data_IF_066486526023
#
_entry.id   IF_066486526023
#
_cell.length_a   1.000
_cell.length_b   1.000
_cell.length_c   1.000
_cell.angle_alpha   90.00
_cell.angle_beta   90.00
_cell.angle_gamma   90.00
#
_symmetry.space_group_name_H-M   'P 1'
#
loop_
_entity.id
_entity.type
_entity.pdbx_description
1 polymer ?
#
# COMPACT_ATOMS: atom_id res chain seq x y z
N UNK A 1 -59.52 -25.89 3.28
CA UNK A 1 -58.78 -24.83 4.69
C UNK A 1 -57.62 -24.93 5.05
N UNK A 2 -56.76 -26.08 5.13
CA UNK A 2 -55.95 -25.96 5.34
C UNK A 2 -54.68 -26.13 4.49
N UNK A 3 -54.53 -26.99 2.98
CA UNK A 3 -54.75 -26.62 1.94
C UNK A 3 -54.47 -25.81 1.38
N UNK A 4 -55.89 -24.79 1.36
CA UNK A 4 -55.60 -23.92 0.62
C UNK A 4 -54.94 -22.30 1.26
N UNK A 5 -54.65 -22.38 2.70
CA UNK A 5 -53.79 -21.57 3.58
C UNK A 5 -52.20 -21.82 3.52
N UNK A 6 -52.12 -22.83 3.22
CA UNK A 6 -50.61 -23.55 2.29
C UNK A 6 -50.40 -23.00 0.97
N UNK A 7 -51.29 -23.26 0.10
CA UNK A 7 -50.95 -22.66 -1.56
C UNK A 7 -51.09 -20.88 -0.86
N UNK A 8 -51.72 -20.63 -0.36
CA UNK A 8 -52.17 -18.72 0.31
C UNK A 8 -50.17 -18.68 0.23
N UNK A 9 -49.70 -19.28 1.29
CA UNK A 9 -48.44 -19.39 1.78
C UNK A 9 -47.63 -18.98 0.84
N UNK A 10 -47.50 -20.49 0.58
CA UNK A 10 -46.60 -20.47 -1.29
C UNK A 10 -46.42 -19.23 -1.69
N UNK A 11 -47.86 -19.25 -3.07
CA UNK A 11 -47.91 -17.79 -3.90
C UNK A 11 -47.35 -16.65 -3.12
N UNK A 12 -47.45 -16.26 -1.85
CA UNK A 12 -47.36 -15.04 -0.93
C UNK A 12 -45.87 -15.38 -0.51
N UNK A 13 -45.10 -16.39 -0.89
CA UNK A 13 -43.51 -16.83 -0.28
C UNK A 13 -42.86 -15.90 -2.08
N UNK A 14 -43.39 -17.22 -2.85
CA UNK A 14 -42.98 -16.96 -4.31
C UNK A 14 -42.86 -15.32 -4.75
N UNK A 15 -43.72 -14.80 -4.63
CA UNK A 15 -43.73 -13.27 -4.83
C UNK A 15 -42.93 -12.00 -4.29
N UNK A 16 -42.81 -13.16 -2.98
CA UNK A 16 -41.54 -11.85 -1.97
C UNK A 16 -40.36 -12.50 -2.42
N UNK A 17 -39.98 -13.51 -2.82
CA UNK A 17 -38.81 -14.23 -3.72
C UNK A 17 -38.51 -13.99 -4.89
N UNK A 18 -39.75 -13.48 -5.58
CA UNK A 18 -39.29 -12.60 -6.98
C UNK A 18 -39.48 -11.41 -7.07
N UNK A 19 -39.70 -10.53 -5.96
CA UNK A 19 -39.50 -8.88 -5.62
C UNK A 19 -38.13 -8.99 -4.67
N UNK A 20 -37.78 -9.89 -4.24
CA UNK A 20 -35.96 -9.68 -3.37
C UNK A 20 -35.17 -10.17 -4.41
N UNK A 21 -35.49 -10.94 -5.49
CA UNK A 21 -34.47 -11.57 -7.22
C UNK A 21 -34.37 -10.12 -8.04
N UNK A 22 -35.39 -9.19 -8.04
CA UNK A 22 -35.28 -7.91 -8.56
C UNK A 22 -34.72 -6.94 -8.01
N UNK A 23 -35.00 -6.80 -7.11
CA UNK A 23 -34.62 -5.73 -5.91
C UNK A 23 -32.37 -5.92 -6.09
N UNK A 24 -32.07 -7.29 -6.13
CA UNK A 24 -30.72 -8.02 -6.06
C UNK A 24 -29.96 -7.41 -7.35
N UNK A 25 -30.56 -7.92 -8.59
CA UNK A 25 -30.82 -7.44 -9.41
C UNK A 25 -30.11 -5.86 -10.12
N UNK A 26 -31.54 -5.25 -9.89
CA UNK A 26 -31.47 -3.94 -9.94
C UNK A 26 -30.19 -3.00 -9.26
N UNK A 27 -29.47 -3.15 -7.90
CA UNK A 27 -28.61 -3.22 -6.73
C UNK A 27 -27.43 -3.43 -7.59
N UNK A 28 -27.35 -4.76 -8.23
CA UNK A 28 -25.89 -5.26 -8.54
C UNK A 28 -25.79 -4.39 -10.10
N UNK A 29 -26.93 -4.38 -10.86
CA UNK A 29 -26.45 -3.89 -11.95
C UNK A 29 -26.35 -2.26 -12.10
N UNK A 30 -26.79 -1.67 -11.12
CA UNK A 30 -26.11 -0.03 -10.67
C UNK A 30 -24.51 0.36 -10.43
N UNK A 31 -24.63 -1.13 -9.34
CA UNK A 31 -22.81 -0.92 -8.95
C UNK A 31 -22.01 -1.19 -10.20
N UNK A 32 -22.42 -2.75 -10.62
CA UNK A 32 -21.51 -2.95 -11.73
C UNK A 32 -21.11 -1.99 -12.72
N UNK A 33 -22.26 -1.13 -13.12
CA UNK A 33 -21.90 0.05 -14.67
C UNK A 33 -21.07 1.20 -13.66
N UNK A 34 -21.34 1.22 -12.92
CA UNK A 34 -20.53 2.81 -12.06
C UNK A 34 -18.71 1.74 -11.68
N UNK A 35 -18.39 0.49 -11.86
CA UNK A 35 -17.70 0.16 -11.58
C UNK A 35 -16.57 0.23 -12.80
N UNK A 36 -18.09 -0.50 -14.07
CA UNK A 36 -16.98 -0.89 -15.36
C UNK A 36 -16.65 0.63 -15.71
N UNK A 37 -17.48 1.76 -15.64
CA UNK A 37 -17.16 3.37 -15.97
C UNK A 37 -15.56 3.73 -15.46
N UNK A 38 -15.74 3.51 -14.20
CA UNK A 38 -14.48 3.95 -12.93
C UNK A 38 -13.54 2.91 -13.24
N UNK A 39 -13.25 1.59 -13.61
CA UNK A 39 -11.81 0.42 -13.91
C UNK A 39 -11.48 1.20 -15.66
N UNK A 40 -12.22 1.36 -16.68
CA UNK A 40 -12.09 2.08 -17.96
C UNK A 40 -10.69 3.15 -17.48
N UNK A 41 -11.63 4.19 -16.63
CA UNK A 41 -10.73 5.52 -16.42
C UNK A 41 -9.62 5.28 -15.69
N UNK A 42 -9.48 4.21 -14.50
CA UNK A 42 -8.33 3.92 -13.89
C UNK A 42 -7.19 3.24 -14.71
N UNK A 43 -7.60 2.83 -15.65
CA UNK A 43 -6.80 1.98 -16.41
C UNK A 43 -5.93 2.44 -17.21
N UNK A 44 -6.77 3.03 -18.08
CA UNK A 44 -6.47 4.09 -19.47
C UNK A 44 -5.18 5.21 -17.89
N UNK A 45 -5.53 5.76 -17.29
CA UNK A 45 -4.96 6.63 -16.41
C UNK A 45 -3.17 5.81 -16.05
N UNK A 46 -3.40 4.84 -15.58
CA UNK A 46 -2.30 3.82 -15.36
C UNK A 46 -1.76 3.08 -16.26
N UNK A 47 -1.85 2.55 -17.32
CA UNK A 47 -1.26 2.08 -18.55
C UNK A 47 -1.00 3.61 -19.58
N UNK A 48 -1.52 4.53 -19.55
CA UNK A 48 -1.07 5.44 -19.73
C UNK A 48 -1.57 5.16 -21.49
N UNK A 49 -2.50 5.08 -21.49
CA UNK A 49 -3.09 4.27 -22.52
C UNK A 49 -4.13 2.97 -22.94
N UNK A 50 -4.49 2.42 -23.54
CA UNK A 50 -4.92 0.91 -23.72
C UNK A 50 -6.66 1.63 -23.16
N UNK A 51 -6.67 0.33 -22.86
CA UNK A 51 -8.79 0.23 -22.42
C UNK A 51 -9.25 -1.09 -21.40
N UNK A 52 -9.57 -0.92 -20.47
CA UNK A 52 -10.10 -2.27 -19.79
C UNK A 52 -11.50 -2.02 -19.64
N UNK A 53 -12.19 -3.49 -19.43
CA UNK A 53 -13.96 -3.26 -19.75
C UNK A 53 -14.25 -4.98 -18.92
N UNK A 54 -14.99 -4.59 -18.41
CA UNK A 54 -15.92 -5.81 -17.70
C UNK A 54 -17.40 -6.11 -18.37
N UNK A 55 -17.54 -7.48 -18.69
CA UNK A 55 -18.56 -7.58 -18.97
C UNK A 55 -19.57 -8.67 -18.67
N UNK A 56 -20.69 -9.03 -18.29
CA UNK A 56 -20.95 -9.85 -17.99
C UNK A 56 -21.39 -11.16 -18.78
N UNK A 57 -20.86 -12.41 -18.44
CA UNK A 57 -21.45 -13.71 -19.50
C UNK A 57 -22.66 -13.91 -19.82
N UNK A 58 -23.76 -13.22 -18.83
CA UNK A 58 -24.97 -13.39 -19.77
C UNK A 58 -25.67 -12.11 -19.17
N UNK A 59 -26.62 -11.82 -19.93
CA UNK A 59 -27.08 -10.19 -19.66
C UNK A 59 -28.45 -10.20 -19.12
N UNK A 60 -29.25 -11.16 -19.07
CA UNK A 60 -30.23 -12.32 -18.58
C UNK A 60 -30.32 -12.46 -17.14
N UNK A 61 -29.23 -13.06 -16.66
CA UNK A 61 -28.63 -13.34 -15.14
C UNK A 61 -27.43 -12.75 -15.17
N UNK A 62 -26.65 -11.75 -14.38
CA UNK A 62 -25.86 -11.02 -13.72
C UNK A 62 -24.94 -12.08 -13.01
N UNK A 63 -25.61 -13.06 -12.31
CA UNK A 63 -24.98 -14.19 -11.05
C UNK A 63 -24.34 -15.02 -11.86
N UNK A 64 -24.61 -15.71 -13.32
CA UNK A 64 -23.36 -16.28 -14.21
C UNK A 64 -21.86 -16.23 -13.85
N UNK A 65 -21.17 -14.64 -13.85
CA UNK A 65 -19.94 -14.37 -14.03
C UNK A 65 -19.66 -12.89 -14.33
N UNK A 66 -18.57 -12.38 -14.52
CA UNK A 66 -18.13 -11.28 -14.99
C UNK A 66 -16.61 -11.76 -15.63
N UNK A 67 -16.59 -11.60 -16.89
CA UNK A 67 -15.51 -11.61 -17.77
C UNK A 67 -14.78 -10.28 -17.70
N UNK A 68 -13.41 -10.10 -17.58
CA UNK A 68 -12.25 -9.34 -17.55
C UNK A 68 -10.92 -9.08 -18.37
N UNK A 69 -11.67 -8.19 -19.70
CA UNK A 69 -10.64 -8.25 -20.62
C UNK A 69 -10.71 -7.08 -20.50
N UNK A 70 -9.21 -6.29 -21.47
CA UNK A 70 -7.93 -5.82 -21.21
C UNK A 70 -7.69 -5.82 -22.98
N UNK A 71 -7.14 -4.37 -23.07
CA UNK A 71 -6.58 -3.76 -24.32
C UNK A 71 -5.18 -3.01 -24.15
N UNK A 72 -4.02 -3.54 -23.46
CA UNK A 72 -2.94 -3.27 -23.21
C UNK A 72 -2.56 -2.16 -24.68
N UNK A 73 -2.00 -0.96 -24.27
CA UNK A 73 -1.85 -0.03 -25.43
C UNK A 73 -1.11 -0.81 -26.75
N UNK A 74 -1.46 -0.27 -27.67
CA UNK A 74 -0.89 -0.92 -29.37
C UNK A 74 -1.21 -1.96 -29.20
N UNK A 75 -2.13 -3.00 -28.24
CA UNK A 75 -2.23 -4.66 -28.33
C UNK A 75 -3.81 -4.97 -28.45
N UNK A 76 -3.88 -5.99 -28.84
CA UNK A 76 -5.62 -6.45 -29.21
C UNK A 76 -6.16 -6.84 -28.00
N UNK A 77 -7.70 -6.82 -27.52
CA UNK A 77 -8.19 -7.34 -26.55
C UNK A 77 -7.69 -8.85 -25.90
N UNK A 78 -7.44 -8.74 -24.93
CA UNK A 78 -7.20 -10.36 -24.50
C UNK A 78 -7.89 -10.44 -22.90
N UNK A 79 -8.13 -11.60 -23.31
CA UNK A 79 -8.65 -11.97 -21.07
C UNK A 79 -7.03 -11.63 -20.41
N UNK A 80 -7.72 -11.24 -19.11
CA UNK A 80 -6.74 -10.87 -18.07
C UNK A 80 -5.89 -12.24 -17.67
N UNK A 81 -6.84 -13.38 -17.84
CA UNK A 81 -5.60 -14.83 -17.83
C UNK A 81 -4.38 -14.59 -18.72
N UNK A 82 -4.34 -14.52 -20.04
CA UNK A 82 -3.28 -14.24 -20.89
C UNK A 82 -2.71 -13.11 -20.74
N UNK A 83 -2.53 -12.32 -20.18
CA UNK A 83 -1.56 -11.02 -20.45
C UNK A 83 -0.12 -11.50 -19.65
N UNK A 84 0.81 -10.73 -19.98
CA UNK A 84 1.80 -10.39 -18.74
C UNK A 84 1.59 -10.31 -17.61
N UNK A 85 2.90 -10.71 -16.90
CA UNK A 85 2.63 -10.43 -15.43
C UNK A 85 2.73 -8.95 -14.90
N UNK A 86 2.89 -7.93 -15.34
CA UNK A 86 2.93 -6.73 -14.97
C UNK A 86 1.80 -6.22 -15.50
N UNK A 87 1.21 -6.58 -16.77
CA UNK A 87 -0.34 -6.57 -17.65
C UNK A 87 -0.93 -6.76 -16.45
N UNK A 88 -0.92 -7.90 -15.80
CA UNK A 88 -2.12 -8.74 -14.97
C UNK A 88 -2.25 -7.63 -13.60
N UNK A 89 -0.78 -7.68 -13.15
CA UNK A 89 -0.88 -6.77 -11.72
C UNK A 89 -1.13 -5.44 -11.88
N UNK A 90 -1.05 -4.92 -13.47
CA UNK A 90 -1.66 -3.16 -13.42
C UNK A 90 -3.22 -3.41 -13.42
N UNK A 91 -3.53 -4.43 -14.73
CA UNK A 91 -5.18 -4.38 -14.53
C UNK A 91 -6.09 -5.16 -13.56
N UNK A 92 -5.28 -5.50 -12.53
CA UNK A 92 -6.22 -6.20 -11.00
C UNK A 92 -5.95 -5.07 -10.15
N UNK A 93 -4.63 -3.84 -10.51
CA UNK A 93 -4.36 -2.79 -9.77
C UNK A 93 -6.14 -1.64 -10.18
N UNK A 94 -5.83 -1.32 -11.12
CA UNK A 94 -7.13 -0.45 -11.95
C UNK A 94 -8.82 -0.87 -11.18
N UNK A 95 -8.97 -2.25 -11.47
CA UNK A 95 -10.04 -2.84 -11.00
C UNK A 95 -9.98 -2.71 -9.41
N UNK A 96 -8.98 -2.85 -7.96
CA UNK A 96 -8.83 -2.72 -7.23
C UNK A 96 -9.50 -1.07 -6.96
N UNK A 97 -8.19 -0.26 -7.19
CA UNK A 97 -8.56 1.20 -7.40
C UNK A 97 -10.29 1.57 -7.82
N UNK A 98 -10.82 1.18 -8.76
CA UNK A 98 -12.48 1.43 -9.29
C UNK A 98 -13.28 0.45 -8.53
N UNK A 99 -12.79 -0.27 -7.22
CA UNK A 99 -13.93 -0.58 -6.12
C UNK A 99 -13.71 0.59 -4.87
N UNK A 100 -12.50 1.01 -4.98
CA UNK A 100 -12.47 1.79 -3.86
C UNK A 100 -13.36 3.32 -4.21
N UNK A 101 -12.75 3.52 -5.08
CA UNK A 101 -13.89 4.82 -5.73
C UNK A 101 -15.78 4.63 -5.67
N UNK A 102 -16.09 3.73 -5.41
CA UNK A 102 -17.53 3.19 -5.28
C UNK A 102 -17.89 3.28 -3.74
N UNK A 103 -16.94 2.54 -3.07
CA UNK A 103 -16.76 2.67 -1.62
C UNK A 103 -15.45 2.50 -0.95
N UNK A 104 -15.35 4.00 -0.61
CA UNK A 104 -14.24 4.75 0.18
C UNK A 104 -14.17 3.99 1.75
N UNK A 105 -12.71 3.80 1.69
CA UNK A 105 -12.21 3.33 3.24
C UNK A 105 -11.69 4.00 3.94
N UNK A 106 -11.43 4.51 4.86
CA UNK A 106 -10.86 5.42 5.22
C UNK A 106 -8.78 4.95 5.77
N UNK A 107 -8.51 3.72 5.41
CA UNK A 107 -7.45 3.07 5.45
C UNK A 107 -7.01 2.02 4.85
N UNK A 108 -6.33 2.19 3.95
CA UNK A 108 -5.40 1.51 2.99
C UNK A 108 -4.14 0.41 2.79
N UNK A 109 -3.81 -0.84 3.13
CA UNK A 109 -2.76 -0.97 3.30
C UNK A 109 -2.51 -2.68 1.60
N UNK A 110 -1.06 -1.78 1.39
CA UNK A 110 -0.77 -2.21 -0.02
C UNK A 110 0.86 -3.41 0.28
N UNK A 111 0.86 -4.23 0.55
CA UNK A 111 2.35 -5.21 0.27
C UNK A 111 2.73 -5.18 -1.53
N UNK A 112 3.85 -4.57 -1.49
CA UNK A 112 4.50 -5.18 -2.54
C UNK A 112 3.94 -5.22 -3.38
N UNK A 113 2.50 -4.25 -4.00
CA UNK A 113 2.17 -4.56 -5.39
C UNK A 113 2.92 -4.17 -6.59
N UNK A 114 4.19 -3.38 -6.52
CA UNK A 114 4.84 -2.51 -7.47
C UNK A 114 5.86 -3.67 -7.80
N UNK A 115 6.45 -4.88 -6.98
CA UNK A 115 7.09 -6.24 -7.45
C UNK A 115 7.54 -6.55 -8.70
N UNK A 116 5.96 -6.64 -9.99
CA UNK A 116 5.45 -6.87 -11.05
C UNK A 116 5.43 -5.52 -11.84
N UNK A 117 5.66 -4.27 -11.53
CA UNK A 117 5.88 -3.35 -12.35
C UNK A 117 7.09 -2.67 -12.98
N UNK A 118 7.11 -2.39 -14.08
CA UNK A 118 8.11 -1.23 -14.17
C UNK A 118 7.85 -0.13 -14.22
N UNK A 119 9.85 0.32 -14.04
CA UNK A 119 9.94 2.02 -13.22
C UNK A 119 8.79 2.93 -13.83
N UNK A 120 8.26 3.16 -14.79
CA UNK A 120 7.07 3.71 -15.52
C UNK A 120 6.44 3.62 -14.59
N UNK A 121 5.26 2.50 -14.50
CA UNK A 121 4.26 2.35 -14.14
C UNK A 121 4.13 2.56 -12.59
N UNK A 122 4.97 2.31 -11.79
CA UNK A 122 5.19 2.12 -10.48
C UNK A 122 5.48 3.95 -10.27
N UNK A 123 5.97 4.71 -10.88
CA UNK A 123 5.78 6.14 -10.53
C UNK A 123 4.46 6.79 -10.72
N UNK A 124 3.67 6.28 -12.05
CA UNK A 124 1.91 7.04 -11.98
C UNK A 124 1.27 6.12 -10.95
N UNK A 125 1.51 5.21 -10.65
CA UNK A 125 0.87 4.66 -8.94
C UNK A 125 1.28 5.03 -7.74
N UNK A 126 2.19 5.42 -7.45
CA UNK A 126 2.92 6.45 -6.77
C UNK A 126 2.18 7.74 -6.46
N UNK A 127 2.29 8.40 -7.71
CA UNK A 127 1.56 10.02 -7.88
C UNK A 127 0.41 9.80 -7.94
N UNK A 128 -0.63 8.56 -8.06
CA UNK A 128 -2.20 8.37 -8.21
C UNK A 128 -2.62 8.32 -6.68
N UNK A 129 -1.58 7.16 -5.71
CA UNK A 129 -2.41 6.86 -4.64
C UNK A 129 -2.05 8.45 -3.29
N UNK A 130 -0.44 9.16 -3.80
CA UNK A 130 -0.70 10.34 -3.54
C UNK A 130 -1.72 11.35 -3.56
N UNK A 131 -2.25 11.37 -4.73
CA UNK A 131 -3.68 11.92 -5.12
C UNK A 131 -4.99 12.28 -4.45
N UNK A 132 -4.96 10.52 -3.99
CA UNK A 132 -5.58 9.99 -3.44
C UNK A 132 -6.34 10.09 -1.86
N UNK A 133 -4.64 10.19 -1.08
CA UNK A 133 -4.42 10.14 0.42
C UNK A 133 -5.17 11.62 0.54
N UNK A 134 -5.71 12.27 0.22
CA UNK A 134 -6.44 13.46 0.82
C UNK A 134 -7.33 13.14 1.69
N UNK A 135 -8.00 11.82 1.34
CA UNK A 135 -9.47 11.55 2.15
C UNK A 135 -8.96 10.34 2.31
N UNK A 136 -8.16 9.37 2.37
CA UNK A 136 -7.68 8.10 2.92
C UNK A 136 -6.32 7.89 3.46
N UNK A 137 -6.47 7.50 4.24
CA UNK A 137 -4.50 6.66 4.82
C UNK A 137 -4.20 5.76 3.83
N UNK A 138 -2.96 5.48 3.51
CA UNK A 138 -2.41 4.70 2.66
C UNK A 138 -1.04 4.20 3.71
N UNK A 139 -1.05 3.34 3.59
CA UNK A 139 0.37 2.32 4.13
C UNK A 139 0.63 1.51 3.10
N UNK A 140 1.90 1.88 2.52
CA UNK A 140 2.34 0.85 1.23
C UNK A 140 4.07 0.02 1.79
N UNK A 141 3.96 -0.77 1.56
CA UNK A 141 5.69 -1.79 1.88
C UNK A 141 5.63 -1.77 0.37
N UNK A 142 7.24 -1.26 -0.05
CA UNK A 142 7.93 -1.38 -1.01
C UNK A 142 9.55 -1.52 -0.73
N UNK A 143 9.78 -1.97 -1.87
CA UNK A 143 11.31 -1.61 -1.92
C UNK A 143 11.84 -0.87 -3.27
N UNK A 144 10.88 -0.25 -4.04
CA UNK A 144 11.08 0.86 -5.27
C UNK A 144 10.88 2.11 -4.62
N UNK A 145 12.24 2.68 -4.56
CA UNK A 145 12.60 3.51 -4.98
C UNK A 145 11.35 4.38 -5.02
N UNK A 146 11.16 4.69 -6.75
CA UNK A 146 9.98 5.55 -7.64
C UNK A 146 8.70 5.63 -6.50
N UNK A 147 7.87 4.41 -5.57
CA UNK A 147 7.30 4.69 -5.00
C UNK A 147 7.05 5.06 -3.54
N UNK A 148 8.21 4.65 -3.12
CA UNK A 148 8.47 5.71 -1.30
C UNK A 148 8.69 6.93 -1.35
N UNK A 149 9.51 7.57 -2.59
CA UNK A 149 10.20 8.65 -2.83
C UNK A 149 9.06 9.84 -2.51
N UNK A 150 7.87 9.67 -3.16
CA UNK A 150 6.43 10.44 -2.56
C UNK A 150 6.06 10.58 -1.11
N UNK A 151 6.48 10.06 -0.38
CA UNK A 151 5.88 9.81 0.83
C UNK A 151 5.61 10.90 1.77
N UNK A 152 4.92 11.14 2.34
CA UNK A 152 4.71 12.09 3.63
C UNK A 152 5.64 11.73 4.76
N UNK A 153 5.57 10.48 4.94
CA UNK A 153 6.74 9.82 5.74
C UNK A 153 7.10 8.33 5.17
N UNK A 154 8.30 7.97 5.94
CA UNK A 154 8.80 7.00 5.73
C UNK A 154 9.17 6.20 7.20
N UNK A 155 8.87 4.69 7.28
CA UNK A 155 9.29 4.12 7.78
C UNK A 155 9.96 2.78 7.75
N UNK A 156 11.78 2.82 8.23
CA UNK A 156 12.80 2.08 8.06
C UNK A 156 12.60 1.01 9.18
N UNK A 157 12.68 -0.38 8.50
CA UNK A 157 12.90 -1.62 9.33
C UNK A 157 14.03 -2.15 9.09
N UNK A 158 14.79 -1.99 10.33
CA UNK A 158 16.47 -3.12 10.15
C UNK A 158 16.03 -3.78 11.44
N UNK A 159 17.12 -4.87 11.05
CA UNK A 159 17.61 -6.17 12.60
C UNK A 159 18.90 -5.78 12.77
N UNK A 160 19.06 -5.96 14.37
CA UNK A 160 20.03 -5.68 15.09
C UNK A 160 19.95 -6.50 15.94
N UNK A 161 21.22 -7.24 16.22
CA UNK A 161 21.40 -8.49 17.33
C UNK A 161 19.98 -8.88 17.15
N UNK A 162 19.40 -9.51 16.03
CA UNK A 162 18.17 -10.68 16.25
C UNK A 162 16.76 -9.85 16.66
N UNK A 163 17.16 -8.63 16.78
CA UNK A 163 15.87 -8.03 17.11
C UNK A 163 15.27 -7.07 16.17
N UNK A 164 13.96 -6.56 15.83
CA UNK A 164 13.85 -6.18 14.82
C UNK A 164 13.48 -4.83 15.44
N UNK A 165 13.75 -3.77 14.61
CA UNK A 165 13.66 -2.26 15.23
C UNK A 165 13.35 -1.39 13.55
N UNK A 166 12.25 -0.29 14.31
CA UNK A 166 11.68 0.51 13.59
C UNK A 166 12.48 2.14 13.45
N UNK A 167 12.49 2.90 12.67
CA UNK A 167 13.16 4.22 12.34
C UNK A 167 11.69 5.09 11.85
N UNK A 168 11.52 5.62 12.27
CA UNK A 168 10.75 6.99 11.21
C UNK A 168 10.96 8.19 11.75
N UNK A 169 11.38 8.44 9.60
CA UNK A 169 11.68 9.77 9.23
C UNK A 169 10.75 10.21 8.27
N UNK A 170 10.68 11.58 8.00
CA UNK A 170 9.86 12.89 7.63
C UNK A 170 10.89 13.08 6.64
N UNK A 171 10.92 13.11 5.16
CA UNK A 171 11.36 13.23 3.89
C UNK A 171 11.84 14.73 4.37
N UNK A 172 10.59 15.60 4.21
CA UNK A 172 10.72 17.15 4.07
C UNK A 172 11.61 17.39 5.26
N UNK A 173 11.96 17.20 6.11
CA UNK A 173 12.63 17.72 7.54
C UNK A 173 13.83 17.14 6.98
N UNK A 174 14.51 15.97 6.74
CA UNK A 174 15.44 15.50 6.49
C UNK A 174 15.96 16.28 5.23
N UNK A 175 15.12 16.51 4.06
CA UNK A 175 15.66 17.26 2.82
C UNK A 175 16.54 19.00 3.13
N UNK A 176 15.35 19.90 4.29
CA UNK A 176 15.97 20.66 4.43
C UNK A 176 17.33 20.92 5.39
N UNK A 177 17.40 19.93 6.51
CA UNK A 177 19.00 19.86 6.64
C UNK A 177 19.84 19.59 5.95
N UNK A 178 19.63 18.60 4.93
CA UNK A 178 20.75 18.45 3.95
C UNK A 178 21.04 19.81 3.06
N UNK A 179 19.92 20.25 2.86
CA UNK A 179 20.15 21.11 1.82
C UNK A 179 20.84 22.47 2.33
N UNK A 180 20.36 22.80 4.18
CA UNK A 180 21.41 23.79 4.64
C UNK A 180 22.60 23.45 5.16
N UNK A 181 22.82 22.06 5.05
CA UNK A 181 24.42 21.79 5.29
C UNK A 181 25.02 21.96 3.95
N UNK A 182 25.09 21.40 3.26
CA UNK A 182 25.79 22.04 1.90
C UNK A 182 25.59 23.51 1.63
N UNK A 183 24.69 24.11 1.92
CA UNK A 183 24.82 25.44 1.88
C UNK A 183 25.58 26.25 2.50
N UNK A 184 25.93 25.63 3.93
CA UNK A 184 27.08 26.23 4.98
C UNK A 184 28.30 25.42 4.50
N UNK A 185 28.38 24.31 3.77
CA UNK A 185 30.13 24.03 3.44
C UNK A 185 30.32 24.77 1.98
N UNK A 186 29.30 25.26 1.27
CA UNK A 186 29.40 26.52 -0.04
C UNK A 186 30.11 27.93 0.39
N UNK A 187 29.40 28.28 1.62
CA UNK A 187 29.50 29.35 2.12
C UNK A 187 31.00 29.87 3.20
N UNK A 188 31.72 28.87 2.96
CA UNK A 188 33.20 28.56 3.30
C UNK A 188 33.20 29.25 5.03
N UNK A 189 33.94 28.04 6.00
CA UNK A 189 34.25 28.39 7.27
C UNK A 189 33.96 29.20 8.51
N UNK A 190 32.76 28.63 9.11
CA UNK A 190 33.22 28.89 10.81
C UNK A 190 31.97 28.27 11.47
N UNK A 191 32.87 27.08 12.60
CA UNK A 191 31.86 26.43 13.58
C UNK A 191 30.75 27.26 13.79
N UNK A 192 29.55 27.04 13.47
CA UNK A 192 28.60 27.56 13.76
C UNK A 192 27.69 26.24 14.52
N UNK A 193 27.48 26.64 15.75
CA UNK A 193 26.51 25.62 16.94
C UNK A 193 25.54 25.40 16.12
N UNK A 194 24.54 24.59 16.61
CA UNK A 194 23.85 24.20 16.07
C UNK A 194 22.27 25.00 16.80
N UNK A 195 21.74 26.29 15.96
CA UNK A 195 20.93 27.21 16.19
C UNK A 195 19.40 26.24 16.00
N UNK A 196 19.41 25.36 15.46
CA UNK A 196 17.74 24.74 15.60
C UNK A 196 17.39 23.71 17.21
N UNK A 197 16.10 23.85 17.21
CA UNK A 197 15.50 23.01 18.73
C UNK A 197 15.93 21.70 18.17
N UNK A 198 15.75 21.09 17.11
CA UNK A 198 15.41 19.84 16.38
C UNK A 198 17.07 19.57 16.16
N UNK A 199 17.79 20.44 15.98
CA UNK A 199 19.24 19.48 15.36
C UNK A 199 19.99 19.44 17.11
N UNK A 200 19.88 20.30 17.91
CA UNK A 200 19.90 19.90 19.73
C UNK A 200 19.14 18.61 19.94
N UNK A 201 18.02 18.24 19.84
CA UNK A 201 17.54 17.30 20.20
C UNK A 201 18.10 16.05 19.33
N UNK A 202 18.95 16.01 18.01
CA UNK A 202 19.29 14.96 17.40
C UNK A 202 20.40 14.77 17.94
N UNK A 203 21.21 16.11 18.20
CA UNK A 203 23.01 15.53 19.09
C UNK A 203 22.63 15.48 20.12
N UNK A 204 21.82 15.23 21.04
CA UNK A 204 21.49 14.66 22.45
C UNK A 204 21.28 13.46 22.32
N UNK A 205 20.17 13.25 21.61
CA UNK A 205 19.58 11.57 21.36
C UNK A 205 21.37 10.46 20.77
N UNK A 206 21.83 11.39 19.58
CA UNK A 206 22.67 10.51 19.17
C UNK A 206 23.87 10.45 20.05
N UNK A 207 24.29 11.22 21.09
CA UNK A 207 25.17 11.32 22.64
C UNK A 207 24.66 10.09 23.68
N UNK A 208 23.31 10.32 23.94
CA UNK A 208 22.81 9.04 24.30
C UNK A 208 23.02 7.90 24.13
N UNK A 209 22.94 7.71 22.63
CA UNK A 209 23.21 6.55 22.13
C UNK A 209 24.51 6.36 22.13
N UNK A 210 25.49 6.64 22.53
CA UNK A 210 27.19 6.91 22.49
C UNK A 210 27.56 6.84 23.93
N UNK A 211 26.96 7.01 25.14
CA UNK A 211 27.22 7.04 26.34
C UNK A 211 26.18 5.77 26.96
N UNK A 212 25.82 4.94 26.05
CA UNK A 212 25.28 3.65 26.65
C UNK A 212 26.49 2.89 26.22
N UNK A 213 26.30 2.61 24.67
CA UNK A 213 27.81 1.78 24.42
C UNK A 213 28.84 1.35 25.30
N UNK A 214 29.10 2.44 25.49
CA UNK A 214 30.48 2.58 26.63
C UNK A 214 30.38 2.28 28.28
N UNK A 215 28.98 1.94 27.95
CA UNK A 215 28.81 1.27 29.70
C UNK A 215 28.54 -0.29 29.73
N UNK A 216 27.47 -0.57 27.85
CA UNK A 216 27.61 -2.22 28.27
C UNK A 216 28.64 -2.57 27.64
N UNK A 217 29.86 -2.20 27.04
CA UNK A 217 30.83 -2.57 26.54
C UNK A 217 32.07 -2.82 28.33
N UNK A 218 31.69 -2.40 29.11
CA UNK A 218 32.38 -2.66 29.94
C UNK A 218 31.70 -3.78 30.98
N UNK A 219 30.25 -3.98 30.64
CA UNK A 219 29.76 -5.27 31.67
C UNK A 219 30.45 -6.27 30.90
N UNK A 220 29.79 -6.32 29.63
CA UNK A 220 30.26 -8.34 28.66
C UNK A 220 31.98 -8.31 28.85
N UNK A 221 33.00 -6.91 29.58
CA UNK A 221 34.28 -7.40 29.32
C UNK A 221 34.61 -8.08 31.11
N UNK A 222 33.70 -7.31 32.19
CA UNK A 222 33.66 -7.82 33.25
C UNK A 222 33.20 -9.24 33.70
N UNK A 223 32.15 -9.76 33.11
CA UNK A 223 31.13 -11.05 32.58
C UNK A 223 32.36 -12.62 32.23
N UNK A 224 32.81 -11.70 31.55
CA UNK A 224 33.81 -13.07 30.40
C UNK A 224 35.31 -13.48 31.27
N UNK A 225 35.91 -12.28 32.55
CA UNK A 225 36.52 -12.91 32.95
C UNK A 225 36.36 -13.38 33.74
N UNK A 226 35.00 -13.62 34.49
CA UNK A 226 34.67 -14.50 35.51
C UNK A 226 34.46 -15.38 35.45
N UNK A 227 34.09 -16.13 34.11
CA UNK A 227 33.78 -17.02 33.16
C UNK A 227 35.15 -17.92 33.46
N UNK A 228 36.15 -17.09 32.57
CA UNK A 228 37.28 -17.84 32.67
C UNK A 228 37.86 -18.14 34.37
N UNK A 229 37.89 -17.53 34.87
CA UNK A 229 38.00 -18.10 36.32
C UNK A 229 37.61 -18.99 36.90
N UNK A 230 36.21 -19.61 36.80
CA UNK A 230 35.68 -20.28 37.00
C UNK A 230 36.05 -21.74 36.15
N UNK A 231 36.84 -21.77 35.22
CA UNK A 231 36.74 -23.01 34.07
C UNK A 231 38.49 -23.53 35.44
N UNK A 232 39.23 -22.51 34.90
CA UNK A 232 40.45 -22.89 35.78
C UNK A 232 40.62 -23.53 37.36
N UNK A 233 39.30 -22.98 37.64
CA UNK A 233 39.16 -23.85 39.18
C UNK A 233 38.76 -25.22 39.29
N UNK A 234 38.26 -25.90 38.04
CA UNK A 234 37.74 -27.12 37.96
C UNK A 234 38.63 -28.26 37.02
N UNK A 235 39.63 -28.06 36.70
CA UNK A 235 41.05 -28.66 36.48
C UNK A 235 41.90 -29.55 37.12
#
# INVERSE_FOLDING_TARGET
>A
AAYDDLLAKLAGAEERLAALKEERKARFLTVFREIQLRLKQMYQLLAAGGDAEIELLDSSDPFEGINFVVRPPKKAWKNVSNLSGGEKTLSSLALVFALHHVKPTPVYVMDEIDAALDFRNVSIVARYVLERAVGAQFIIISLRNNMFELAHQLVGICKVSDCTRSIVLNPASVATVITDRARQRRSGGAAAQPKSAVSRELADQMTRAQGRRGRDERDEAEEDVKFHRSEAARA
#
